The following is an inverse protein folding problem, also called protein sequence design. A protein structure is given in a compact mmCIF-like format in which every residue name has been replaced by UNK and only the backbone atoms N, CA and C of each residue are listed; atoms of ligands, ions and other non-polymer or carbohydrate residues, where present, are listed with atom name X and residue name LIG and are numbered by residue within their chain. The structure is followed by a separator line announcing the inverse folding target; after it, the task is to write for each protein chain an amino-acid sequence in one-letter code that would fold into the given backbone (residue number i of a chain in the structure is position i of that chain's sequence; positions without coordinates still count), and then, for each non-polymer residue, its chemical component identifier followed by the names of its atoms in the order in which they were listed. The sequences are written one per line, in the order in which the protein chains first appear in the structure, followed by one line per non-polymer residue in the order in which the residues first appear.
data_IF_512376319851
#
_entry.id   IF_512376319851
#
_cell.length_a   1.000
_cell.length_b   1.000
_cell.length_c   1.000
_cell.angle_alpha   90.00
_cell.angle_beta   90.00
_cell.angle_gamma   90.00
#
_symmetry.space_group_name_H-M   'P 1'
#
loop_
_entity.id
_entity.type
_entity.pdbx_description
1 polymer ?
#
# COMPACT_ATOMS: atom_id res chain seq x y z
N UNK A 1 -14.19 -17.60 -22.62
CA UNK A 1 -14.06 -16.65 -22.45
C UNK A 1 -12.65 -16.93 -21.54
N UNK A 2 -11.95 -16.02 -22.12
CA UNK A 2 -10.34 -15.85 -21.25
C UNK A 2 -10.64 -14.86 -19.85
N UNK A 3 -10.23 -15.77 -18.92
CA UNK A 3 -9.99 -14.79 -17.76
C UNK A 3 -9.01 -13.65 -17.68
N UNK A 4 -9.10 -12.63 -17.95
CA UNK A 4 -7.62 -11.53 -17.90
C UNK A 4 -7.32 -11.85 -16.61
N UNK A 5 -5.99 -12.03 -16.35
CA UNK A 5 -5.16 -11.97 -15.29
C UNK A 5 -5.48 -10.63 -14.95
N UNK A 6 -5.33 -10.69 -13.52
CA UNK A 6 -5.65 -9.40 -12.45
C UNK A 6 -3.79 -9.40 -11.72
N UNK A 7 -2.96 -8.17 -11.23
CA UNK A 7 -2.51 -7.99 -9.97
C UNK A 7 -2.71 -7.33 -9.40
N UNK A 8 -2.55 -7.09 -8.04
CA UNK A 8 -2.39 -6.60 -6.76
C UNK A 8 -1.43 -6.21 -6.45
N UNK A 9 -0.89 -4.95 -6.33
CA UNK A 9 -0.10 -4.63 -5.21
C UNK A 9 -0.60 -4.63 -4.03
N UNK A 10 0.47 -5.68 -2.92
CA UNK A 10 0.55 -5.60 -1.63
C UNK A 10 1.80 -5.24 -0.93
N UNK A 11 1.71 -4.06 -0.21
CA UNK A 11 2.61 -3.66 0.76
C UNK A 11 2.63 -3.35 2.79
N UNK A 12 3.80 -3.23 2.73
CA UNK A 12 3.53 -3.57 4.25
C UNK A 12 4.39 -1.77 4.49
N UNK A 13 3.80 -1.42 5.12
CA UNK A 13 4.41 0.25 5.15
C UNK A 13 4.21 0.64 6.56
N UNK A 14 5.39 1.45 6.82
CA UNK A 14 5.75 2.57 8.65
C UNK A 14 6.38 3.41 7.89
N UNK A 15 5.89 4.77 8.21
CA UNK A 15 6.16 6.35 8.22
C UNK A 15 7.08 6.15 7.04
N UNK A 16 6.35 6.58 5.56
CA UNK A 16 7.37 6.66 4.63
C UNK A 16 6.80 8.04 3.76
N UNK A 17 5.80 8.51 4.48
CA UNK A 17 5.68 10.27 3.56
C UNK A 17 6.39 11.01 2.87
N UNK A 18 7.88 10.27 2.98
CA UNK A 18 8.51 11.09 2.08
C UNK A 18 9.10 10.65 0.39
N UNK A 19 8.49 9.43 0.76
CA UNK A 19 8.51 8.79 -0.87
C UNK A 19 7.36 7.90 -1.17
N UNK A 20 6.47 7.48 -0.18
CA UNK A 20 5.11 6.82 -0.50
C UNK A 20 4.23 7.76 -2.03
N UNK A 21 4.49 8.46 -2.14
CA UNK A 21 3.64 9.12 -2.89
C UNK A 21 4.42 8.97 -4.48
N UNK A 22 5.87 8.92 -4.82
CA UNK A 22 5.85 8.68 -5.69
C UNK A 22 6.30 6.82 -6.14
N UNK A 23 6.29 6.60 -5.42
CA UNK A 23 6.74 5.14 -5.59
C UNK A 23 4.81 4.78 -5.84
N UNK A 24 3.88 5.17 -5.39
CA UNK A 24 2.46 4.59 -5.73
C UNK A 24 2.25 5.12 -7.49
N UNK A 25 2.68 6.28 -7.50
CA UNK A 25 2.70 6.92 -8.56
C UNK A 25 3.21 6.25 -9.84
N UNK A 26 4.48 5.22 -9.92
CA UNK A 26 4.82 4.74 -10.63
C UNK A 26 4.19 3.54 -11.06
N UNK A 27 3.50 3.02 -9.96
CA UNK A 27 2.93 1.60 -10.35
C UNK A 27 1.24 1.27 -10.37
N UNK A 28 1.01 2.45 -9.77
CA UNK A 28 -0.97 2.54 -10.06
C UNK A 28 -1.41 2.33 -11.12
N UNK A 29 -0.61 2.84 -12.35
CA UNK A 29 -1.27 2.53 -13.71
C UNK A 29 -1.31 1.19 -14.59
N UNK A 30 -0.39 0.06 -14.05
CA UNK A 30 -0.33 -1.30 -14.02
C UNK A 30 -0.62 -2.42 -13.57
N UNK A 31 -1.43 -1.76 -11.94
CA UNK A 31 -1.83 -2.76 -11.84
C UNK A 31 -3.44 -2.66 -11.16
N UNK A 32 -3.90 -3.62 -11.03
CA UNK A 32 -5.63 -3.57 -10.73
C UNK A 32 -6.02 -3.02 -8.92
N UNK A 33 -5.34 -3.15 -8.17
CA UNK A 33 -5.89 -3.23 -6.90
C UNK A 33 -4.12 -2.77 -6.25
N UNK A 34 -4.43 -1.81 -5.24
CA UNK A 34 -3.63 -1.52 -3.98
C UNK A 34 -4.14 -1.82 -2.69
N UNK A 35 -3.45 -2.98 -1.93
CA UNK A 35 -3.67 -3.43 -0.73
C UNK A 35 -2.09 -2.48 0.12
N UNK A 36 -2.77 -1.76 1.30
CA UNK A 36 -1.68 -1.75 2.11
C UNK A 36 -1.98 -1.80 3.56
N UNK A 37 -0.41 -2.83 4.27
CA UNK A 37 -0.79 -3.13 5.52
C UNK A 37 -0.02 -1.98 6.05
N UNK A 38 -0.33 -0.84 6.92
CA UNK A 38 0.12 -0.11 7.75
C UNK A 38 0.90 -0.86 9.20
N UNK A 39 2.08 -0.56 9.76
CA UNK A 39 2.14 -1.41 10.46
C UNK A 39 2.58 -0.57 12.25
N UNK A 40 1.46 1.02 11.84
CA UNK A 40 1.69 1.79 13.10
C UNK A 40 2.38 3.08 12.75
N UNK A 41 2.40 3.60 11.42
CA UNK A 41 2.52 5.35 10.77
C UNK A 41 2.32 5.87 12.47
N UNK A 42 3.02 7.03 12.29
CA UNK A 42 2.80 8.15 12.95
C UNK A 42 2.67 9.67 12.34
N UNK A 43 3.55 9.72 10.86
CA UNK A 43 3.33 10.31 10.02
C UNK A 43 2.14 10.35 8.85
N UNK A 44 2.28 11.12 7.66
CA UNK A 44 2.03 12.00 6.86
C UNK A 44 1.32 10.28 6.07
N UNK A 45 1.76 9.28 6.09
CA UNK A 45 1.91 7.97 5.31
C UNK A 45 0.27 7.58 4.79
N UNK A 46 -0.41 7.40 6.40
CA UNK A 46 -1.46 7.00 5.44
C UNK A 46 -2.48 7.63 5.13
N UNK A 47 -2.92 9.77 5.34
CA UNK A 47 -3.02 10.44 4.72
C UNK A 47 -2.73 10.62 3.12
N UNK A 48 -1.66 10.21 2.79
CA UNK A 48 -1.07 10.28 1.37
C UNK A 48 -1.50 8.49 0.57
N UNK A 49 -1.88 7.87 1.32
CA UNK A 49 -2.46 6.31 0.45
C UNK A 49 -3.27 6.00 0.62
N UNK A 50 -4.18 7.30 1.23
CA UNK A 50 -5.60 7.71 1.00
C UNK A 50 -5.81 7.98 -0.43
N UNK A 51 -4.99 8.54 -1.00
CA UNK A 51 -5.28 9.26 -2.44
C UNK A 51 -5.17 8.11 -3.40
N UNK A 52 -4.90 7.06 -3.12
CA UNK A 52 -4.55 5.82 -4.21
C UNK A 52 -5.39 4.70 -4.02
N UNK A 53 -5.35 4.39 -2.53
CA UNK A 53 -6.97 3.08 -2.60
C UNK A 53 -7.52 3.41 -1.05
N UNK A 54 -8.37 2.53 -0.79
CA UNK A 54 -9.08 2.37 0.30
C UNK A 54 -9.04 1.64 0.91
N UNK A 55 -8.22 0.57 0.66
CA UNK A 55 -7.66 -0.57 1.06
C UNK A 55 -6.40 -0.85 1.93
N UNK A 56 -6.73 0.12 3.16
CA UNK A 56 -5.52 0.74 4.05
C UNK A 56 -5.83 -0.31 5.32
N UNK A 57 -4.67 -1.59 6.17
CA UNK A 57 -5.37 -2.05 6.75
C UNK A 57 -4.30 -1.73 8.19
N UNK A 58 -4.44 -1.75 9.39
CA UNK A 58 -3.67 -1.80 10.59
C UNK A 58 -3.04 -3.08 10.97
N UNK A 59 -1.81 -3.10 11.04
CA UNK A 59 -1.35 -4.02 11.75
C UNK A 59 -0.28 -3.70 12.49
N UNK A 60 -0.43 -4.32 13.66
CA UNK A 60 0.64 -4.03 14.80
C UNK A 60 1.53 -4.71 14.79
N UNK A 61 2.66 -4.30 14.47
CA UNK A 61 4.29 -5.39 13.73
C UNK A 61 4.78 -6.12 15.34
N UNK A 62 5.13 -7.29 15.33
CA UNK A 62 4.82 -8.54 16.06
C UNK A 62 6.56 -8.56 15.89
N UNK A 63 7.07 -8.33 15.68
CA UNK A 63 8.80 -8.46 15.22
C UNK A 63 9.35 -9.21 14.84
N UNK A 64 7.66 -9.92 14.02
CA UNK A 64 8.57 -11.14 12.98
C UNK A 64 7.88 -11.34 11.70
N UNK A 65 8.13 -11.90 10.72
CA UNK A 65 7.66 -12.15 9.14
C UNK A 65 6.89 -13.34 9.19
N UNK A 66 6.83 -14.40 9.97
CA UNK A 66 6.40 -15.64 9.92
C UNK A 66 4.70 -15.66 10.27
#
# INVERSE_FOLDING_TARGET
MLTQITISLCMIVKDEEQVIARCLDSVQHIVDEIVIVDTGSTDKTKDIVRKYTANIYDYKWNDNFA
#
